data_IF_730013768351
#
_entry.id   IF_730013768351
#
_cell.length_a   1.000
_cell.length_b   1.000
_cell.length_c   1.000
_cell.angle_alpha   90.00
_cell.angle_beta   90.00
_cell.angle_gamma   90.00
#
_symmetry.space_group_name_H-M   'P 1'
#
loop_
_entity.id
_entity.type
_entity.pdbx_description
1 polymer ?
#
# COMPACT_ATOMS: atom_id res chain seq x y z
N UNK A 1 32.95 26.86 -4.02
CA UNK A 1 33.98 25.58 -3.54
C UNK A 1 33.82 25.42 -2.24
N UNK A 2 32.92 24.42 -1.90
CA UNK A 2 32.61 23.18 -2.50
C UNK A 2 31.42 22.52 -1.47
N UNK A 3 30.16 21.85 -2.91
CA UNK A 3 29.11 21.32 -2.57
C UNK A 3 29.08 20.31 -1.50
N UNK A 4 28.26 19.91 -0.46
CA UNK A 4 27.53 18.53 -0.26
C UNK A 4 26.45 18.42 -0.49
N UNK A 5 25.51 18.91 -1.20
CA UNK A 5 25.47 16.87 -2.26
C UNK A 5 24.90 15.79 -0.92
N UNK A 6 23.89 15.66 -1.03
CA UNK A 6 22.93 13.65 -0.87
C UNK A 6 22.31 13.99 0.43
N UNK A 7 21.06 14.94 0.42
CA UNK A 7 19.76 13.94 1.02
C UNK A 7 19.74 13.11 0.23
N UNK A 8 19.69 11.64 0.80
CA UNK A 8 19.06 10.80 -0.01
C UNK A 8 18.07 10.31 0.23
N UNK A 9 16.60 10.32 -0.53
CA UNK A 9 15.31 10.00 -0.42
C UNK A 9 15.52 8.45 0.27
N UNK A 10 15.22 8.48 1.48
CA UNK A 10 15.11 7.15 2.31
C UNK A 10 13.93 6.85 1.38
N UNK A 11 14.27 5.56 0.75
CA UNK A 11 13.26 4.77 0.68
C UNK A 11 11.95 4.18 1.37
N UNK A 12 10.59 5.39 1.31
CA UNK A 12 9.60 5.14 2.16
C UNK A 12 9.41 3.38 2.04
N UNK A 13 9.13 2.48 3.30
CA UNK A 13 8.49 0.99 3.53
C UNK A 13 7.21 1.02 3.30
N UNK A 14 6.51 1.07 2.36
CA UNK A 14 5.13 0.69 2.20
C UNK A 14 4.74 -0.20 3.28
N UNK A 15 3.26 0.00 3.62
CA UNK A 15 2.79 -1.36 4.41
C UNK A 15 1.71 -1.60 3.89
N UNK A 16 1.71 -2.74 3.94
CA UNK A 16 0.57 -3.90 2.88
C UNK A 16 0.29 -4.70 4.06
N UNK A 17 -0.82 -5.46 4.10
CA UNK A 17 -1.54 -6.15 4.98
C UNK A 17 -2.43 -7.44 3.95
N UNK A 18 -2.43 -8.61 4.23
CA UNK A 18 -2.67 -9.66 3.57
C UNK A 18 -4.37 -10.32 4.83
N UNK A 19 -5.47 -10.08 4.12
CA UNK A 19 -6.79 -10.23 5.11
C UNK A 19 -7.75 -11.02 4.40
N UNK A 20 -7.93 -12.20 5.31
CA UNK A 20 -9.19 -12.98 4.75
C UNK A 20 -10.28 -12.34 5.19
N UNK A 21 -11.15 -11.49 4.14
CA UNK A 21 -12.44 -11.19 4.52
C UNK A 21 -13.91 -11.65 4.92
N UNK A 22 -14.54 -11.59 5.80
CA UNK A 22 -15.74 -12.45 5.52
C UNK A 22 -15.82 -13.69 6.53
N UNK A 23 -14.62 -14.22 7.27
CA UNK A 23 -14.07 -15.19 8.21
C UNK A 23 -13.31 -14.77 9.37
N UNK A 24 -13.56 -15.76 10.42
CA UNK A 24 -12.73 -15.81 11.51
C UNK A 24 -11.65 -16.64 11.27
N UNK A 25 -11.27 -17.69 10.73
CA UNK A 25 -10.40 -18.60 10.32
C UNK A 25 -10.14 -18.75 8.95
N UNK A 26 -8.38 -18.41 9.27
CA UNK A 26 -7.13 -18.26 8.72
C UNK A 26 -7.60 -19.32 6.96
N UNK A 27 -7.40 -18.56 5.54
CA UNK A 27 -7.51 -19.47 4.49
C UNK A 27 -9.13 -19.76 4.11
N UNK A 28 -9.93 -18.72 4.65
CA UNK A 28 -11.40 -18.61 4.28
C UNK A 28 -11.59 -17.62 3.81
N UNK A 29 -12.81 -17.26 3.60
CA UNK A 29 -13.64 -16.31 3.00
C UNK A 29 -12.96 -15.55 1.74
N UNK A 30 -12.89 -14.44 1.90
CA UNK A 30 -12.10 -13.78 0.34
C UNK A 30 -11.09 -13.18 0.73
N UNK A 31 -9.88 -13.68 0.19
CA UNK A 31 -8.54 -13.17 0.02
C UNK A 31 -8.49 -11.47 -0.19
N UNK A 32 -7.75 -10.36 0.36
CA UNK A 32 -7.71 -9.15 -0.47
C UNK A 32 -6.60 -8.64 0.21
N UNK A 33 -6.04 -7.95 0.03
CA UNK A 33 -5.11 -6.87 0.17
C UNK A 33 -5.19 -5.58 0.45
N UNK A 34 -4.32 -4.88 1.70
CA UNK A 34 -4.91 -3.56 2.21
C UNK A 34 -3.26 -2.80 2.28
N UNK A 35 -3.18 -2.01 1.18
CA UNK A 35 -2.40 -1.14 1.49
C UNK A 35 -2.65 0.17 1.86
N UNK A 36 -1.65 0.99 2.62
CA UNK A 36 -1.46 2.15 3.34
C UNK A 36 -0.70 3.07 2.35
N UNK A 37 -1.35 3.81 2.23
CA UNK A 37 -0.28 5.50 0.85
C UNK A 37 0.20 6.12 1.69
N UNK A 38 1.40 6.77 1.27
CA UNK A 38 1.87 7.37 1.67
C UNK A 38 1.30 9.19 1.53
N UNK A 39 0.26 9.03 0.17
CA UNK A 39 0.19 10.10 -0.30
C UNK A 39 -1.03 9.80 -2.27
N UNK A 40 -1.43 10.52 -2.59
CA UNK A 40 -1.86 10.43 -3.66
C UNK A 40 -1.18 9.56 -4.58
N UNK A 41 -1.77 9.29 -5.21
CA UNK A 41 -1.46 7.48 -6.33
C UNK A 41 -1.93 7.91 -7.53
N UNK A 42 -1.86 7.72 -9.33
CA UNK A 42 -2.49 7.55 -10.17
C UNK A 42 -2.93 5.95 -10.23
N UNK A 43 -4.08 6.01 -10.73
CA UNK A 43 -4.62 4.77 -11.22
C UNK A 43 -3.69 3.54 -11.56
N UNK A 44 -3.12 3.90 -12.79
CA UNK A 44 -1.89 2.94 -13.62
C UNK A 44 -0.94 2.54 -12.22
N UNK A 45 -0.70 3.37 -11.24
CA UNK A 45 0.66 2.79 -10.07
C UNK A 45 -0.89 1.87 -9.16
N UNK A 46 -1.43 2.50 -8.67
CA UNK A 46 -2.46 1.15 -8.28
C UNK A 46 -2.99 0.34 -8.40
N UNK A 47 -3.25 -0.27 -9.72
CA UNK A 47 -3.23 -0.96 -10.62
C UNK A 47 -2.37 -1.84 -10.59
N UNK A 48 -0.61 -1.66 -10.99
CA UNK A 48 0.40 -2.27 -10.78
C UNK A 48 0.64 -2.55 -9.71
N UNK A 49 0.49 -2.10 -8.49
CA UNK A 49 0.74 -2.39 -7.16
C UNK A 49 -0.44 -3.38 -6.71
N UNK A 50 -1.90 -3.21 -7.39
CA UNK A 50 -2.65 -4.36 -6.88
C UNK A 50 -2.81 -5.98 -7.66
N UNK A 51 -1.20 -5.49 -8.97
CA UNK A 51 -0.92 -7.00 -9.67
C UNK A 51 0.04 -7.64 -8.83
N UNK A 52 0.59 -6.86 -8.05
CA UNK A 52 1.55 -7.41 -7.29
C UNK A 52 1.18 -7.81 -5.92
N UNK A 53 0.20 -7.62 -5.34
CA UNK A 53 -0.81 -8.31 -4.49
C UNK A 53 -1.28 -9.71 -4.93
N UNK A 54 -1.26 -9.85 -6.20
CA UNK A 54 -1.99 -10.93 -6.52
C UNK A 54 -3.11 -11.45 -5.64
N UNK A 55 -4.11 -10.70 -5.42
CA UNK A 55 -5.09 -10.90 -4.63
C UNK A 55 -6.46 -10.99 -5.57
N UNK A 56 -7.75 -11.19 -5.59
CA UNK A 56 -8.90 -10.71 -6.24
C UNK A 56 -9.10 -9.22 -6.32
N UNK A 57 -9.18 -8.60 -5.06
CA UNK A 57 -9.26 -6.87 -4.79
C UNK A 57 -7.89 -6.44 -3.98
N UNK A 58 -7.53 -5.28 -4.07
CA UNK A 58 -6.38 -4.53 -3.37
C UNK A 58 -7.01 -3.02 -2.67
N UNK A 59 -7.41 -2.78 -1.60
CA UNK A 59 -7.89 -1.90 -0.84
C UNK A 59 -6.70 -0.77 -1.21
N UNK A 60 -6.84 0.36 -1.01
CA UNK A 60 -6.13 1.26 -0.99
C UNK A 60 -6.32 2.61 0.05
N UNK A 61 -5.63 2.56 1.28
CA UNK A 61 -5.84 3.79 1.98
C UNK A 61 -5.08 4.79 2.20
N UNK A 62 -5.47 6.04 2.03
CA UNK A 62 -4.86 7.69 2.00
C UNK A 62 -5.30 8.01 3.24
N UNK A 63 -4.41 8.47 3.85
CA UNK A 63 -4.85 9.37 5.19
C UNK A 63 -5.40 10.55 4.68
N UNK A 64 -6.34 10.80 5.17
CA UNK A 64 -7.03 12.56 5.07
C UNK A 64 -6.74 12.91 6.56
N UNK A 65 -5.90 14.44 6.23
CA UNK A 65 -5.66 15.18 7.29
C UNK A 65 -5.40 14.57 8.47
N UNK A 66 -5.00 13.54 8.55
CA UNK A 66 -4.79 13.07 10.64
C UNK A 66 -6.17 11.88 10.77
N UNK A 67 -6.78 11.72 10.51
CA UNK A 67 -8.36 10.54 10.13
C UNK A 67 -7.95 9.47 9.23
N UNK A 68 -8.08 8.39 9.95
CA UNK A 68 -8.00 7.01 9.51
C UNK A 68 -9.21 6.84 9.04
#
# INVERSE_FOLDING_TARGET
MTTRSQEGTEKAAMRIAQVDAFTTRPFGGNGAAVVLLGGPATGQSLQALAAECAQSETAFLLHLQGQW
#
